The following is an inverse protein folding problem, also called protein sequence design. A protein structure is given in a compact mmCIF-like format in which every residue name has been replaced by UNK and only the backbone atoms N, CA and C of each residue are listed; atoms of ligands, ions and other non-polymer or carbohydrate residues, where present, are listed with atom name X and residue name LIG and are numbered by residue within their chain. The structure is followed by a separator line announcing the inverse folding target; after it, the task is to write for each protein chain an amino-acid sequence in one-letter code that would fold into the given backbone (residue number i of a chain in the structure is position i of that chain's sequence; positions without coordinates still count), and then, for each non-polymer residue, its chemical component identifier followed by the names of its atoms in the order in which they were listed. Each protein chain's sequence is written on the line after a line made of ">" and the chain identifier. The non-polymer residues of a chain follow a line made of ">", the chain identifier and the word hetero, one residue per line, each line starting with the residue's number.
data_IF_870674921416
#
_entry.id   IF_870674921416
#
_cell.length_a   1.000
_cell.length_b   1.000
_cell.length_c   1.000
_cell.angle_alpha   90.00
_cell.angle_beta   90.00
_cell.angle_gamma   90.00
#
_symmetry.space_group_name_H-M   'P 1'
#
loop_
_entity.id
_entity.type
_entity.pdbx_description
1 polymer ?
#
# COMPACT_ATOMS: atom_id res chain seq x y z
N UNK A 1 30.26 10.94 -59.55
CA UNK A 1 30.24 10.22 -58.59
C UNK A 1 30.18 10.40 -56.93
N UNK A 2 28.52 10.49 -56.95
CA UNK A 2 28.10 11.15 -55.74
C UNK A 2 26.56 10.87 -55.06
N UNK A 3 26.33 10.31 -53.70
CA UNK A 3 25.29 9.89 -53.41
C UNK A 3 24.93 8.63 -52.94
N UNK A 4 25.70 8.35 -51.67
CA UNK A 4 25.26 7.74 -50.59
C UNK A 4 25.84 7.73 -49.19
N UNK A 5 25.74 9.12 -48.76
CA UNK A 5 26.37 8.47 -47.25
C UNK A 5 24.62 9.77 -46.44
N UNK A 6 23.64 9.76 -46.75
CA UNK A 6 22.41 10.38 -46.33
C UNK A 6 21.43 9.40 -45.09
N UNK A 7 21.75 8.28 -45.61
CA UNK A 7 20.81 7.45 -44.63
C UNK A 7 21.64 6.84 -43.76
N UNK A 8 22.60 6.26 -43.65
CA UNK A 8 23.24 6.08 -42.24
C UNK A 8 23.54 7.12 -41.27
N UNK A 9 23.51 8.40 -41.56
CA UNK A 9 23.09 9.56 -40.32
C UNK A 9 22.52 9.80 -39.52
N UNK A 10 21.20 9.48 -41.15
CA UNK A 10 19.81 9.80 -40.41
C UNK A 10 19.31 8.52 -39.39
N UNK A 11 19.57 7.27 -39.81
CA UNK A 11 19.41 6.00 -38.97
C UNK A 11 19.82 6.38 -37.55
N UNK A 12 21.57 6.45 -37.37
CA UNK A 12 22.36 6.83 -36.36
C UNK A 12 21.88 8.03 -35.11
N UNK A 13 21.35 8.73 -36.00
CA UNK A 13 20.56 10.24 -35.31
C UNK A 13 19.36 9.53 -34.84
N UNK A 14 18.36 8.84 -35.43
CA UNK A 14 16.98 8.08 -35.07
C UNK A 14 17.15 7.63 -33.66
N UNK A 15 17.98 6.50 -34.22
CA UNK A 15 18.33 5.47 -33.21
C UNK A 15 19.15 5.90 -31.44
N UNK A 16 19.64 7.28 -31.82
CA UNK A 16 20.50 7.92 -30.24
C UNK A 16 19.23 8.72 -29.80
N UNK A 17 18.33 9.81 -30.87
CA UNK A 17 17.23 10.17 -30.52
C UNK A 17 15.93 9.61 -29.62
N UNK A 18 15.77 7.89 -29.81
CA UNK A 18 15.04 6.96 -28.89
C UNK A 18 15.44 6.58 -27.92
N UNK A 19 16.96 5.94 -28.03
CA UNK A 19 17.64 5.60 -26.94
C UNK A 19 17.88 6.88 -25.70
N UNK A 20 16.98 8.51 -25.98
CA UNK A 20 17.06 9.78 -25.15
C UNK A 20 15.94 10.17 -24.88
N UNK A 21 14.82 9.09 -25.65
CA UNK A 21 13.63 9.36 -24.98
C UNK A 21 13.69 9.55 -23.35
N UNK A 22 12.39 10.20 -22.81
CA UNK A 22 11.95 9.95 -21.48
C UNK A 22 11.35 8.46 -20.84
N UNK A 23 10.50 7.75 -21.89
CA UNK A 23 10.33 6.90 -21.69
C UNK A 23 11.41 5.50 -22.13
N UNK A 24 12.24 5.86 -22.46
CA UNK A 24 13.45 4.74 -22.67
C UNK A 24 13.76 4.03 -21.13
N UNK A 25 13.77 3.06 -20.94
CA UNK A 25 13.79 2.27 -20.04
C UNK A 25 15.16 1.60 -19.83
N UNK A 26 16.09 1.81 -18.48
CA UNK A 26 17.52 1.21 -18.38
C UNK A 26 17.66 0.13 -17.45
N UNK A 27 18.84 -0.53 -17.45
CA UNK A 27 19.11 -1.53 -16.37
C UNK A 27 19.42 -0.95 -15.10
N UNK A 28 19.55 -2.13 -14.09
CA UNK A 28 19.75 -1.81 -12.64
C UNK A 28 20.84 -1.03 -12.18
N UNK A 29 21.82 -1.40 -13.11
CA UNK A 29 23.32 -0.59 -13.11
C UNK A 29 23.17 0.84 -13.12
N UNK A 30 22.42 1.07 -14.26
CA UNK A 30 22.29 2.73 -14.81
C UNK A 30 21.33 3.42 -14.02
N UNK A 31 20.61 2.85 -13.03
CA UNK A 31 19.96 4.15 -12.47
C UNK A 31 20.53 4.49 -11.10
N UNK A 32 20.08 5.72 -10.64
CA UNK A 32 20.41 6.00 -9.27
C UNK A 32 20.07 5.13 -8.49
N UNK A 33 21.21 5.61 -7.45
CA UNK A 33 21.41 4.82 -6.09
C UNK A 33 20.37 4.50 -5.49
N UNK A 34 19.18 5.52 -5.35
CA UNK A 34 18.04 5.51 -4.56
C UNK A 34 16.99 5.22 -4.99
N UNK A 35 16.89 4.48 -6.53
CA UNK A 35 16.20 3.83 -7.19
C UNK A 35 16.39 2.64 -7.03
N UNK A 36 17.33 2.00 -6.67
CA UNK A 36 18.02 0.76 -6.09
C UNK A 36 17.57 0.47 -5.45
N UNK A 37 15.93 -0.17 -5.48
CA UNK A 37 15.69 -0.26 -3.88
C UNK A 37 15.50 -2.30 -3.89
N UNK A 38 15.46 -2.99 -5.21
CA UNK A 38 15.36 -4.38 -4.95
C UNK A 38 16.56 -4.96 -6.10
N UNK A 39 17.67 -5.32 -5.92
CA UNK A 39 18.59 -6.02 -7.08
C UNK A 39 18.20 -7.51 -7.84
N UNK A 40 17.32 -7.80 -7.96
CA UNK A 40 17.01 -9.19 -8.67
C UNK A 40 16.07 -8.57 -9.70
N UNK A 41 15.56 -7.31 -9.57
CA UNK A 41 14.70 -6.44 -11.00
C UNK A 41 16.10 -5.95 -11.79
N UNK A 42 16.58 -6.75 -12.70
CA UNK A 42 17.70 -6.32 -13.52
C UNK A 42 17.72 -4.91 -14.50
N UNK A 43 15.99 -5.01 -15.06
CA UNK A 43 16.35 -4.11 -16.32
C UNK A 43 15.17 -3.54 -15.85
N UNK A 44 14.48 -2.75 -17.51
CA UNK A 44 12.61 -2.14 -16.79
C UNK A 44 12.44 -0.98 -16.43
N UNK A 45 13.78 -0.17 -15.68
CA UNK A 45 13.72 0.72 -14.66
C UNK A 45 13.32 2.21 -15.31
N UNK A 46 12.51 2.77 -14.93
CA UNK A 46 12.62 4.37 -15.60
C UNK A 46 13.26 5.21 -15.27
N UNK A 47 14.02 6.01 -16.29
CA UNK A 47 14.93 6.80 -15.33
C UNK A 47 14.52 7.88 -14.67
N UNK A 48 15.09 8.99 -14.34
CA UNK A 48 14.79 10.05 -13.21
C UNK A 48 14.50 11.13 -14.16
N UNK A 49 13.06 11.11 -14.16
CA UNK A 49 12.61 12.30 -14.71
C UNK A 49 12.32 13.67 -14.21
N UNK A 50 12.19 13.72 -13.06
CA UNK A 50 12.22 15.22 -12.85
C UNK A 50 10.76 16.07 -13.26
N UNK A 51 9.85 14.80 -13.07
CA UNK A 51 8.82 16.04 -13.86
C UNK A 51 7.51 14.95 -13.56
N UNK A 52 6.83 15.32 -12.84
CA UNK A 52 5.61 14.52 -12.58
C UNK A 52 4.56 14.26 -13.79
N UNK A 53 4.75 15.22 -14.63
CA UNK A 53 3.86 14.75 -16.07
C UNK A 53 4.30 13.98 -16.19
N UNK A 54 5.68 13.67 -16.36
CA UNK A 54 6.06 12.32 -17.08
C UNK A 54 6.23 11.11 -16.25
N UNK A 55 6.10 11.24 -14.89
CA UNK A 55 5.61 10.31 -14.41
C UNK A 55 4.51 9.39 -14.24
N UNK A 56 3.69 10.78 -14.31
CA UNK A 56 1.90 9.99 -14.32
C UNK A 56 1.85 9.54 -15.77
N UNK A 57 2.62 10.62 -16.66
CA UNK A 57 2.77 9.30 -18.38
C UNK A 57 3.01 8.36 -18.02
N UNK A 58 4.25 7.99 -17.42
CA UNK A 58 4.69 6.41 -17.25
C UNK A 58 3.35 5.34 -17.16
N UNK A 59 2.12 5.60 -16.23
CA UNK A 59 1.17 4.83 -16.09
C UNK A 59 0.69 4.30 -17.51
N UNK A 60 0.68 4.28 -18.01
CA UNK A 60 0.11 3.72 -20.00
C UNK A 60 1.42 3.25 -20.32
N UNK A 61 2.64 3.54 -19.73
CA UNK A 61 3.87 2.35 -20.03
C UNK A 61 4.21 0.81 -19.31
N UNK A 62 5.12 -0.12 -19.75
CA UNK A 62 5.28 -0.54 -19.50
C UNK A 62 6.62 -0.67 -18.69
N UNK A 63 6.95 -1.10 -17.36
CA UNK A 63 7.93 -1.02 -16.80
C UNK A 63 7.99 -1.90 -15.18
N UNK A 64 8.92 -1.45 -14.39
CA UNK A 64 9.37 -2.68 -13.00
C UNK A 64 7.95 -2.21 -11.90
N UNK A 65 7.21 -0.93 -12.05
CA UNK A 65 6.33 -0.40 -11.58
C UNK A 65 4.98 -0.56 -12.07
N UNK A 66 5.07 -1.00 -13.22
CA UNK A 66 3.32 -1.19 -13.55
C UNK A 66 2.67 -1.77 -12.63
N UNK A 67 3.28 -2.72 -12.19
CA UNK A 67 1.78 -3.96 -11.53
C UNK A 67 1.72 -3.42 -10.33
N UNK A 68 2.54 -3.02 -9.83
CA UNK A 68 2.63 -2.22 -8.34
C UNK A 68 1.76 -0.83 -8.52
N UNK A 69 1.74 0.15 -9.81
CA UNK A 69 0.62 0.90 -10.04
C UNK A 69 -0.69 0.35 -10.17
N UNK A 70 -0.69 -0.36 -10.95
CA UNK A 70 -2.49 -1.21 -11.22
C UNK A 70 -2.94 -1.77 -10.18
N UNK A 71 -1.84 -2.20 -9.38
CA UNK A 71 -3.10 -3.23 -8.20
C UNK A 71 -3.28 -2.14 -7.35
N UNK A 72 -2.98 -0.98 -6.99
CA UNK A 72 -2.92 -0.23 -6.17
C UNK A 72 -4.42 1.02 -6.57
N UNK A 73 -3.97 1.22 -7.73
CA UNK A 73 -4.49 2.32 -8.41
C UNK A 73 -5.71 1.89 -8.77
N UNK A 74 -6.20 1.06 -9.12
CA UNK A 74 -8.04 0.51 -9.36
C UNK A 74 -8.40 0.14 -8.05
N UNK A 75 -7.72 -0.29 -7.36
CA UNK A 75 -8.75 -0.53 -6.03
C UNK A 75 -8.92 0.24 -5.34
N UNK A 76 -7.38 1.47 -4.99
CA UNK A 76 -8.16 3.02 -4.94
C UNK A 76 -8.92 3.98 -5.17
N UNK A 77 -9.12 4.20 -6.38
CA UNK A 77 -10.27 4.62 -6.82
C UNK A 77 -11.91 4.47 -6.89
N UNK A 78 -11.66 2.96 -6.71
CA UNK A 78 -13.38 2.10 -6.83
C UNK A 78 -13.95 1.63 -4.96
N UNK A 79 -12.40 2.03 -4.32
CA UNK A 79 -12.88 2.16 -2.49
C UNK A 79 -14.21 2.89 -1.89
N UNK A 80 -14.03 3.88 -2.72
CA UNK A 80 -15.24 5.19 -1.92
C UNK A 80 -16.15 4.82 -2.82
N UNK A 81 -16.14 5.09 -4.29
CA UNK A 81 -17.62 4.12 -4.45
C UNK A 81 -17.99 3.12 -4.30
N UNK A 82 -17.62 1.97 -4.20
CA UNK A 82 -17.84 0.63 -3.48
C UNK A 82 -18.81 1.14 -1.91
N UNK A 83 -18.18 1.99 -1.44
CA UNK A 83 -18.75 2.13 0.30
C UNK A 83 -19.88 3.09 -0.65
N UNK A 84 -19.94 3.78 -1.14
CA UNK A 84 -21.57 4.74 -1.56
C UNK A 84 -22.42 3.64 -2.31
N UNK A 85 -21.86 2.72 -3.01
CA UNK A 85 -22.82 1.65 -3.71
C UNK A 85 -23.61 1.06 -2.46
N UNK A 86 -22.94 0.11 -1.78
CA UNK A 86 -22.88 -0.25 -0.46
C UNK A 86 -24.26 0.24 0.48
N UNK A 87 -23.85 1.58 0.67
CA UNK A 87 -24.64 2.20 1.26
C UNK A 87 -26.13 2.50 0.73
N UNK A 88 -25.97 2.67 -0.74
CA UNK A 88 -27.04 2.91 -1.13
C UNK A 88 -28.29 1.82 -1.53
N UNK A 89 -27.61 0.44 -1.47
CA UNK A 89 -27.90 -0.73 -1.61
C UNK A 89 -28.42 -1.23 0.03
N UNK A 90 -27.80 -0.55 1.35
CA UNK A 90 -28.21 -1.54 2.16
C UNK A 90 -29.11 0.43 2.96
N UNK A 91 -29.32 1.16 2.22
CA UNK A 91 -30.32 1.97 3.73
C UNK A 91 -31.28 1.43 3.61
N UNK A 92 -32.37 1.60 2.09
CA UNK A 92 -33.54 0.93 2.25
C UNK A 92 -34.14 -0.46 2.97
N UNK A 93 -33.41 -1.37 3.12
CA UNK A 93 -33.24 -2.25 3.76
C UNK A 93 -33.35 -2.25 5.08
N UNK A 94 -32.64 -1.77 5.81
CA UNK A 94 -32.60 -1.30 7.08
C UNK A 94 -32.28 -0.52 8.17
N UNK A 95 -34.01 0.02 7.94
CA UNK A 95 -34.00 1.01 8.29
C UNK A 95 -33.62 1.65 10.12
N UNK A 96 -33.10 0.69 10.88
CA UNK A 96 -32.61 0.74 11.84
C UNK A 96 -31.19 1.22 11.72
N UNK A 97 -30.38 1.22 10.89
CA UNK A 97 -28.67 1.84 10.53
C UNK A 97 -28.69 3.25 10.69
N UNK A 98 -27.95 3.45 11.39
CA UNK A 98 -27.76 4.87 11.93
C UNK A 98 -26.53 5.63 11.60
N UNK A 99 -26.50 6.81 11.59
CA UNK A 99 -25.11 7.64 10.81
C UNK A 99 -23.93 7.12 11.64
N UNK A 100 -24.04 6.29 12.48
CA UNK A 100 -22.72 5.57 13.61
C UNK A 100 -22.40 4.53 12.66
N UNK A 101 -23.50 4.12 11.87
CA UNK A 101 -22.81 2.67 11.25
C UNK A 101 -22.30 3.04 9.77
N UNK A 102 -22.62 3.89 9.21
CA UNK A 102 -22.32 4.79 7.74
C UNK A 102 -21.13 5.47 7.99
N UNK A 103 -20.81 6.06 9.28
CA UNK A 103 -19.22 6.45 9.90
C UNK A 103 -18.16 5.37 9.92
N UNK A 104 -18.82 4.24 11.17
CA UNK A 104 -17.80 3.21 11.26
C UNK A 104 -17.38 2.36 9.85
N UNK A 105 -18.34 2.15 9.19
CA UNK A 105 -18.10 1.41 7.45
C UNK A 105 -16.94 2.86 6.86
N UNK A 106 -17.44 4.04 6.99
CA UNK A 106 -16.68 4.97 6.16
C UNK A 106 -15.49 4.83 6.68
N UNK A 107 -14.90 4.70 7.62
CA UNK A 107 -13.27 4.85 8.15
C UNK A 107 -12.59 3.35 7.30
N UNK A 108 -13.34 2.17 7.12
CA UNK A 108 -12.69 1.26 6.39
C UNK A 108 -12.41 1.92 5.17
N UNK A 109 -13.34 1.99 4.15
CA UNK A 109 -13.17 2.71 3.19
C UNK A 109 -12.65 3.89 2.58
N UNK A 110 -12.56 4.89 3.57
CA UNK A 110 -11.52 6.15 3.98
C UNK A 110 -10.13 5.68 3.87
N UNK A 111 -10.04 5.00 4.67
CA UNK A 111 -8.51 4.05 5.06
C UNK A 111 -8.11 3.04 3.87
N UNK A 112 -8.95 2.63 3.28
CA UNK A 112 -8.41 2.12 1.89
C UNK A 112 -7.72 2.82 0.95
N UNK A 113 -8.80 3.76 0.60
CA UNK A 113 -8.90 4.58 -0.76
C UNK A 113 -7.66 5.43 -0.65
N UNK A 114 -7.24 5.90 0.83
CA UNK A 114 -5.67 6.26 1.28
C UNK A 114 -4.82 5.74 1.57
N UNK A 115 -4.99 4.24 1.83
CA UNK A 115 -3.46 3.50 1.53
C UNK A 115 -3.32 3.29 0.26
N UNK A 116 -4.44 2.50 -0.41
CA UNK A 116 -4.29 2.31 -1.68
C UNK A 116 -3.69 3.71 -2.49
N UNK A 117 -4.31 4.88 -2.82
CA UNK A 117 -4.35 5.72 -3.49
C UNK A 117 -2.96 6.65 -3.06
N UNK A 118 -2.54 6.46 -1.38
CA UNK A 118 -0.81 6.96 -1.16
C UNK A 118 0.02 5.47 -2.06
N UNK A 119 0.04 4.86 -1.96
CA UNK A 119 0.96 3.76 -2.77
C UNK A 119 1.27 3.55 -4.53
N UNK A 120 -0.27 3.92 -4.73
CA UNK A 120 -0.43 4.03 -5.98
C UNK A 120 0.34 5.53 -6.67
N UNK A 121 0.11 6.05 -5.88
CA UNK A 121 1.02 7.56 -6.12
C UNK A 121 2.66 7.50 -5.94
N UNK A 122 2.76 6.70 -4.74
CA UNK A 122 4.38 6.70 -4.32
C UNK A 122 4.86 6.14 -5.63
N UNK A 123 4.55 4.90 -6.29
CA UNK A 123 5.07 3.82 -7.07
C UNK A 123 4.88 4.78 -8.62
N UNK A 124 3.84 5.77 -8.65
CA UNK A 124 3.44 6.34 -9.99
C UNK A 124 4.79 7.55 -9.81
N UNK A 125 5.31 8.48 -8.83
CA UNK A 125 6.25 9.38 -8.81
C UNK A 125 7.50 8.79 -8.53
N UNK A 126 7.79 7.32 -8.39
CA UNK A 126 9.28 6.95 -7.29
C UNK A 126 10.26 7.76 -8.51
N UNK A 127 9.92 7.76 -9.63
CA UNK A 127 11.34 8.13 -10.49
C UNK A 127 11.32 9.69 -10.63
N UNK A 128 10.74 10.24 -9.91
CA UNK A 128 10.45 11.76 -9.78
C UNK A 128 12.02 12.25 -9.70
N UNK A 129 12.45 12.36 -8.30
CA UNK A 129 13.47 12.71 -7.50
C UNK A 129 13.91 12.29 -6.18
N UNK A 130 14.88 12.18 -5.65
CA UNK A 130 14.95 11.95 -4.58
C UNK A 130 13.79 12.37 -3.21
N UNK A 131 13.93 14.08 -3.33
CA UNK A 131 12.91 14.97 -2.35
C UNK A 131 11.39 13.73 -2.54
N UNK A 132 11.03 14.03 -3.58
CA UNK A 132 9.52 13.48 -4.31
C UNK A 132 9.48 12.05 -3.44
N UNK A 133 10.43 11.53 -4.36
CA UNK A 133 10.15 10.17 -3.95
C UNK A 133 10.37 9.37 -2.32
N UNK A 134 10.87 10.12 -1.49
CA UNK A 134 10.63 10.18 0.15
C UNK A 134 10.11 10.23 0.51
N UNK A 135 9.13 11.53 0.14
CA UNK A 135 8.19 12.04 0.94
C UNK A 135 7.12 11.21 0.47
N UNK A 136 6.56 10.38 -0.76
CA UNK A 136 5.84 9.81 -1.01
C UNK A 136 5.68 8.33 -0.52
N UNK A 137 7.11 7.88 -0.46
CA UNK A 137 7.44 6.79 0.55
C UNK A 137 7.03 6.70 1.59
N UNK A 138 6.84 7.87 3.01
CA UNK A 138 6.31 8.17 4.15
C UNK A 138 5.22 8.19 3.84
N UNK A 139 4.15 8.46 2.86
CA UNK A 139 2.88 8.94 2.69
C UNK A 139 2.38 7.45 2.92
N UNK A 140 2.92 6.37 1.83
CA UNK A 140 2.80 5.03 1.61
C UNK A 140 2.69 4.23 2.78
N UNK A 141 3.65 4.42 3.79
CA UNK A 141 3.88 3.52 5.16
C UNK A 141 2.89 3.99 5.94
N UNK A 142 2.22 5.25 5.84
CA UNK A 142 1.31 6.06 6.90
C UNK A 142 -0.14 5.43 6.20
N UNK A 143 -0.03 5.61 5.05
CA UNK A 143 -1.31 4.62 4.41
C UNK A 143 -1.49 3.16 4.63
N UNK A 144 -0.71 2.22 5.23
CA UNK A 144 -0.75 0.91 5.61
C UNK A 144 -1.24 0.97 7.28
N UNK A 145 -0.97 1.85 7.84
CA UNK A 145 -1.38 2.51 9.25
C UNK A 145 -2.53 3.00 8.97
N UNK A 146 -3.27 3.94 8.62
CA UNK A 146 -4.36 4.51 8.32
C UNK A 146 -5.64 3.11 8.01
N UNK A 147 -5.45 2.29 6.54
CA UNK A 147 -5.88 1.40 6.84
C UNK A 147 -6.34 0.32 8.00
N UNK A 148 -5.01 -0.29 8.71
CA UNK A 148 -5.39 -0.99 9.66
C UNK A 148 -5.76 -0.49 10.92
N UNK A 149 -6.13 0.89 10.93
CA UNK A 149 -6.78 1.78 11.88
C UNK A 149 -8.29 1.55 11.23
N UNK A 150 -8.58 1.75 9.78
CA UNK A 150 -10.43 2.02 9.40
C UNK A 150 -10.54 0.74 10.04
N UNK A 151 -9.75 -0.09 9.01
CA UNK A 151 -10.36 -1.56 9.26
C UNK A 151 -10.92 -1.87 10.85
N UNK A 152 -10.19 -1.34 12.13
CA UNK A 152 -10.90 -1.92 13.05
C UNK A 152 -11.91 -1.11 13.72
N UNK A 153 -12.28 0.23 12.82
CA UNK A 153 -13.44 0.96 13.84
C UNK A 153 -14.63 0.11 13.53
N UNK A 154 -15.27 -0.65 12.12
CA UNK A 154 -16.16 -1.25 11.86
C UNK A 154 -16.26 -2.74 12.77
N UNK A 155 -15.06 -3.00 12.56
CA UNK A 155 -14.99 -4.53 13.63
C UNK A 155 -15.10 -4.38 15.33
N UNK A 156 -14.54 -3.72 16.08
CA UNK A 156 -14.65 -3.19 17.48
C UNK A 156 -15.84 -2.74 17.42
N UNK A 157 -16.76 -1.78 16.71
CA UNK A 157 -18.12 -1.11 16.45
C UNK A 157 -19.35 -2.10 16.49
N UNK A 158 -19.09 -3.28 16.05
CA UNK A 158 -20.07 -3.98 15.68
C UNK A 158 -19.68 -4.84 16.38
N UNK A 159 -18.33 -5.59 17.05
CA UNK A 159 -18.14 -6.56 17.66
C UNK A 159 -18.62 -6.36 19.23
N UNK A 160 -18.68 -5.07 19.52
CA UNK A 160 -18.79 -4.92 21.05
C UNK A 160 -20.01 -3.75 20.90
N UNK A 161 -20.90 -3.34 20.04
CA UNK A 161 -21.87 -2.55 20.28
C UNK A 161 -22.83 -2.43 21.51
N UNK A 162 -23.04 -3.56 22.19
CA UNK A 162 -23.56 -2.65 23.73
C UNK A 162 -22.84 -2.86 24.50
N UNK A 163 -21.11 -2.85 24.39
CA UNK A 163 -19.95 -2.37 25.63
C UNK A 163 -19.21 -1.07 24.49
N UNK A 164 -19.78 0.01 25.45
CA UNK A 164 -18.83 1.04 24.90
C UNK A 164 -17.95 1.26 25.98
N UNK A 165 -17.40 0.87 26.21
CA UNK A 165 -16.07 0.85 27.16
C UNK A 165 -15.59 -0.17 26.63
N UNK A 166 -15.57 -1.04 26.30
CA UNK A 166 -14.68 -1.95 25.46
C UNK A 166 -14.47 -1.14 23.56
N UNK A 167 -15.12 -0.55 23.26
CA UNK A 167 -14.95 -0.17 22.10
C UNK A 167 -14.08 0.88 21.74
N UNK A 168 -13.82 1.89 23.26
CA UNK A 168 -13.78 3.22 23.40
C UNK A 168 -11.90 2.11 23.80
N UNK A 169 -11.61 1.73 24.64
CA UNK A 169 -10.33 0.84 25.15
C UNK A 169 -9.85 0.08 23.34
N UNK A 170 -10.51 -0.48 23.04
CA UNK A 170 -9.53 -1.20 21.67
C UNK A 170 -9.71 -0.30 20.46
N UNK A 171 -10.85 1.06 20.28
CA UNK A 171 -10.26 2.40 19.41
C UNK A 171 -8.69 2.92 19.51
N UNK A 172 -9.11 3.16 21.12
CA UNK A 172 -7.83 3.58 21.92
C UNK A 172 -6.42 3.15 21.28
N UNK A 173 -6.12 1.40 21.83
CA UNK A 173 -5.75 1.04 21.13
C UNK A 173 -4.58 0.75 20.25
N UNK A 174 -5.83 0.91 18.84
CA UNK A 174 -5.12 0.85 17.44
C UNK A 174 -4.83 2.07 17.32
N UNK A 175 -5.43 3.19 17.77
CA UNK A 175 -5.18 3.90 17.14
C UNK A 175 -3.59 4.95 17.61
N UNK A 176 -3.47 4.31 19.23
CA UNK A 176 -2.00 4.42 19.73
C UNK A 176 -1.25 4.01 18.96
N UNK A 177 -1.74 2.11 18.54
CA UNK A 177 -0.01 1.60 17.63
C UNK A 177 -0.30 2.22 16.23
N UNK A 178 -1.43 2.72 15.57
CA UNK A 178 -1.37 3.41 14.82
C UNK A 178 -0.08 4.49 14.10
N UNK A 179 -0.48 5.27 15.25
CA UNK A 179 0.04 6.79 15.26
C UNK A 179 1.35 5.87 16.19
N UNK A 180 2.13 5.26 16.36
CA UNK A 180 3.39 4.74 16.99
C UNK A 180 3.63 4.44 15.23
N UNK A 181 3.34 3.52 15.11
CA UNK A 181 4.20 3.11 13.44
C UNK A 181 4.23 4.26 12.73
N UNK A 182 3.26 4.98 12.78
CA UNK A 182 2.96 5.95 11.31
C UNK A 182 4.65 6.49 11.90
N UNK A 183 4.78 7.41 13.12
CA UNK A 183 5.60 8.21 13.35
C UNK A 183 7.54 7.72 13.13
N UNK A 184 7.53 6.23 13.65
CA UNK A 184 8.68 5.33 13.58
C UNK A 184 8.64 5.29 12.14
N UNK A 185 7.59 5.19 11.05
CA UNK A 185 8.05 4.48 9.30
C UNK A 185 8.27 5.83 8.96
N UNK A 186 7.68 7.02 9.66
CA UNK A 186 8.36 8.39 8.49
C UNK A 186 9.81 9.23 8.79
N UNK A 187 10.22 8.53 10.32
CA UNK A 187 11.76 8.94 10.64
C UNK A 187 12.61 8.80 10.01
N UNK A 188 13.61 9.61 9.54
CA UNK A 188 14.84 9.45 8.35
C UNK A 188 15.43 8.48 8.51
N UNK A 189 15.12 7.71 10.06
CA UNK A 189 16.55 6.76 10.75
C UNK A 189 15.94 5.66 9.93
N UNK A 190 14.96 5.29 10.25
CA UNK A 190 14.77 3.66 9.87
C UNK A 190 13.90 3.57 8.26
N UNK A 191 14.35 4.45 7.88
CA UNK A 191 14.24 4.32 5.86
C UNK A 191 15.21 3.47 5.16
N UNK A 192 16.13 2.86 5.74
CA UNK A 192 17.27 2.28 5.30
C UNK A 192 16.78 1.28 4.39
N UNK A 193 17.21 0.60 3.40
CA UNK A 193 16.64 -1.32 3.59
C UNK A 193 16.76 -1.98 4.25
N UNK A 194 17.65 -1.97 5.52
CA UNK A 194 17.87 -2.73 6.67
C UNK A 194 16.81 -2.34 7.69
N UNK A 195 15.98 -1.85 7.31
CA UNK A 195 15.02 -1.48 8.09
C UNK A 195 13.84 -2.06 7.66
N UNK A 196 13.57 -2.79 6.63
CA UNK A 196 12.98 -3.02 6.20
C UNK A 196 12.04 -4.27 6.81
N UNK A 197 12.69 -5.47 7.16
CA UNK A 197 11.95 -6.60 7.94
C UNK A 197 11.54 -5.95 9.55
N UNK A 198 11.94 -4.94 10.10
CA UNK A 198 11.32 -4.48 11.13
C UNK A 198 10.11 -3.36 11.43
N UNK A 199 9.96 -2.59 9.58
CA UNK A 199 8.73 -2.00 8.97
C UNK A 199 7.89 -2.98 8.84
N UNK A 200 8.31 -4.01 8.21
CA UNK A 200 7.00 -5.33 8.14
C UNK A 200 6.51 -5.70 9.15
N UNK A 201 7.51 -6.00 10.47
CA UNK A 201 6.97 -6.73 11.27
C UNK A 201 6.37 -5.62 12.52
N UNK A 202 6.59 -4.13 12.48
CA UNK A 202 6.09 -3.18 12.84
C UNK A 202 4.07 -3.18 12.54
N UNK A 203 3.63 -3.56 11.31
CA UNK A 203 2.69 -3.75 10.55
C UNK A 203 2.00 -4.88 10.66
N UNK A 204 2.68 -5.97 10.85
CA UNK A 204 2.35 -7.20 11.11
C UNK A 204 1.66 -7.09 12.69
N UNK A 205 2.47 -6.98 13.56
CA UNK A 205 2.16 -6.80 14.81
C UNK A 205 1.00 -6.17 15.65
N UNK A 206 0.84 -4.72 14.73
CA UNK A 206 -0.51 -4.02 14.48
C UNK A 206 -1.65 -4.37 14.43
N UNK A 207 -1.64 -5.31 12.70
CA UNK A 207 -2.16 -6.22 12.26
C UNK A 207 -2.87 -7.53 13.42
N UNK A 208 -1.82 -8.26 13.75
CA UNK A 208 -2.36 -9.01 15.02
C UNK A 208 -2.23 -8.81 16.17
N UNK A 209 -2.38 -7.51 16.82
CA UNK A 209 -3.20 -6.82 17.79
C UNK A 209 -4.84 -7.71 17.88
N UNK A 210 -5.49 -7.39 16.75
CA UNK A 210 -7.11 -7.86 16.15
C UNK A 210 -6.91 -8.96 17.51
N UNK A 211 -6.34 -10.15 17.76
CA UNK A 211 -6.23 -11.48 18.57
C UNK A 211 -7.02 -11.05 19.50
N UNK A 212 -6.32 -9.70 20.29
CA UNK A 212 -7.00 -9.37 21.89
C UNK A 212 -8.38 -8.96 21.51
N UNK A 213 -8.93 -8.43 20.92
CA UNK A 213 -10.37 -7.90 20.87
C UNK A 213 -11.14 -9.00 20.40
N UNK A 214 -10.47 -10.00 19.44
CA UNK A 214 -11.20 -11.16 19.32
C UNK A 214 -11.64 -12.02 20.65
N UNK A 215 -10.16 -12.56 20.94
CA UNK A 215 -10.31 -13.07 21.89
C UNK A 215 -11.58 -13.15 22.92
N UNK A 216 -11.25 -11.72 23.69
CA UNK A 216 -12.47 -11.07 24.61
C UNK A 216 -13.66 -11.67 24.18
N UNK A 217 -14.10 -10.82 22.80
CA UNK A 217 -15.37 -10.67 21.85
C UNK A 217 -15.42 -12.05 22.35
N UNK A 218 -15.26 -13.24 21.74
CA UNK A 218 -15.27 -14.94 22.08
C UNK A 218 -15.70 -15.17 23.41
N UNK A 219 -14.98 -14.82 24.19
CA UNK A 219 -14.84 -14.60 25.30
C UNK A 219 -16.59 -14.10 26.68
N UNK A 220 -16.76 -12.36 26.02
CA UNK A 220 -17.81 -12.24 26.08
C UNK A 220 -19.45 -12.66 25.53
N UNK A 221 -19.35 -13.15 24.67
CA UNK A 221 -20.39 -13.60 23.49
C UNK A 221 -20.64 -14.85 22.75
N UNK A 222 -19.48 -15.65 22.64
CA UNK A 222 -19.08 -16.57 22.50
C UNK A 222 -19.44 -16.59 20.71
N UNK A 223 -18.61 -17.80 20.53
CA UNK A 223 -18.43 -18.02 18.78
C UNK A 223 -19.51 -17.57 17.88
N UNK A 224 -20.63 -17.91 18.26
CA UNK A 224 -22.23 -17.89 17.02
C UNK A 224 -22.42 -16.03 17.16
N UNK A 225 -22.15 -16.11 18.05
CA UNK A 225 -22.48 -14.20 18.12
C UNK A 225 -21.48 -14.01 17.18
N UNK A 226 -20.02 -13.49 17.95
CA UNK A 226 -18.89 -12.99 17.07
C UNK A 226 -19.12 -13.46 15.62
N UNK A 227 -19.52 -14.61 14.95
CA UNK A 227 -19.66 -14.94 13.56
C UNK A 227 -20.80 -13.64 13.00
N UNK A 228 -21.97 -13.68 13.96
CA UNK A 228 -22.81 -12.90 13.04
C UNK A 228 -22.65 -11.43 12.94
N UNK A 229 -22.05 -10.64 13.99
CA UNK A 229 -21.46 -9.31 14.13
C UNK A 229 -20.73 -8.73 13.47
N UNK A 230 -19.61 -9.48 13.28
CA UNK A 230 -18.40 -9.02 13.03
C UNK A 230 -17.89 -10.26 11.63
N UNK A 231 -18.91 -10.97 11.65
CA UNK A 231 -18.09 -11.78 9.94
C UNK A 231 -17.00 -12.82 10.39
N UNK A 232 -16.70 -13.32 12.05
CA UNK A 232 -15.81 -13.90 12.30
C UNK A 232 -14.84 -14.88 11.29
N UNK A 233 -15.68 -15.40 10.71
CA UNK A 233 -14.86 -16.76 10.01
C UNK A 233 -14.12 -15.74 8.55
N UNK A 234 -14.81 -14.58 8.15
CA UNK A 234 -14.13 -13.80 6.83
C UNK A 234 -13.21 -12.96 7.70
N UNK A 235 -13.01 -12.57 9.35
CA UNK A 235 -12.13 -11.99 9.66
C UNK A 235 -10.77 -13.04 10.25
N UNK A 236 -11.10 -14.03 10.25
CA UNK A 236 -10.33 -15.08 10.39
C UNK A 236 -9.57 -15.60 9.01
N UNK A 237 -9.96 -15.60 7.47
CA UNK A 237 -9.53 -15.57 6.59
C UNK A 237 -8.79 -14.23 6.05
N UNK A 238 -9.14 -13.24 6.39
CA UNK A 238 -8.35 -11.82 6.32
C UNK A 238 -6.84 -12.08 6.75
N UNK A 239 -6.96 -12.82 8.20
CA UNK A 239 -5.90 -12.56 9.02
C UNK A 239 -4.67 -13.24 8.56
N UNK A 240 -5.61 -14.62 7.97
CA UNK A 240 -4.36 -15.81 7.07
C UNK A 240 -3.78 -14.96 6.15
N UNK A 241 -4.73 -14.21 4.96
CA UNK A 241 -4.28 -13.66 3.75
C UNK A 241 -3.47 -13.14 3.74
N UNK A 242 -3.64 -11.86 5.23
CA UNK A 242 -2.51 -10.75 5.92
C UNK A 242 -1.06 -11.54 5.90
N UNK A 243 -1.02 -12.57 7.36
CA UNK A 243 0.59 -13.43 7.56
C UNK A 243 0.92 -13.79 6.39
N UNK A 244 0.31 -14.26 5.48
CA UNK A 244 0.59 -14.99 4.37
C UNK A 244 1.55 -14.07 3.48
N UNK A 245 0.40 -12.88 2.95
CA UNK A 245 1.20 -11.55 2.15
C UNK A 245 2.64 -11.00 2.95
N UNK A 246 2.30 -10.72 4.05
CA UNK A 246 3.63 -10.14 4.68
C UNK A 246 4.85 -11.52 4.96
N UNK A 247 5.00 -12.66 5.12
CA UNK A 247 5.26 -13.24 4.99
C UNK A 247 6.20 -13.87 3.15
N UNK A 248 5.21 -13.28 2.34
CA UNK A 248 5.93 -13.63 0.88
C UNK A 248 6.93 -12.12 0.91
N UNK A 249 6.42 -10.74 1.63
CA UNK A 249 7.49 -9.42 1.27
C UNK A 249 8.94 -9.86 2.18
N UNK A 250 8.52 -10.69 3.05
CA UNK A 250 10.04 -10.51 4.29
C UNK A 250 10.92 -11.79 2.98
N UNK A 251 10.13 -13.14 2.77
CA UNK A 251 11.22 -13.83 2.09
C UNK A 251 11.83 -13.51 1.11
N UNK A 252 11.27 -12.26 -0.10
CA UNK A 252 11.47 -11.94 -0.69
C UNK A 252 12.77 -10.77 -0.57
N UNK A 253 12.53 -10.22 0.84
CA UNK A 253 13.67 -9.31 1.77
C UNK A 253 14.88 -10.13 1.84
N UNK A 254 14.24 -11.45 3.15
CA UNK A 254 15.53 -12.23 2.98
C UNK A 254 16.33 -12.85 1.92
N UNK A 255 15.95 -13.20 0.56
CA UNK A 255 16.59 -13.25 0.00
C UNK A 255 17.51 -12.47 -0.27
N UNK A 256 17.62 -10.83 -0.86
CA UNK A 256 18.16 -9.67 -0.60
C UNK A 256 19.35 -9.77 0.02
N UNK A 257 19.43 -10.32 1.46
CA UNK A 257 20.61 -9.71 2.22
C UNK A 257 21.61 -11.06 2.18
N UNK A 258 21.13 -12.07 1.79
CA UNK A 258 21.90 -13.49 1.26
C UNK A 258 22.65 -13.37 -0.14
N UNK A 259 22.56 -12.69 -0.49
CA UNK A 259 23.29 -12.54 -1.95
C UNK A 259 24.51 -11.72 -2.37
N UNK A 260 24.62 -10.74 -0.95
CA UNK A 260 25.23 -9.74 -1.43
C UNK A 260 26.40 -9.65 0.30
N UNK A 261 26.51 -10.65 0.89
CA UNK A 261 27.47 -11.11 1.78
C UNK A 261 28.92 -11.80 0.79
N UNK A 262 29.56 -11.50 0.04
CA UNK A 262 30.35 -11.52 -0.37
C UNK A 262 31.99 -10.33 -0.23
#
# INVERSE_FOLDING_TARGET
>A
MGTKTSGADSKATKDTLLEDSWSSLVSWEDVPKWLQDNAHIHSSYRKASNSYKRSFASIFHVHNETVNIWTHLVPGLISLPSGWALYSVLKPRYDRATTADVVAMGCFFAGAALCLGMSATYHTVSNHSPKVARFWNQLDYAGIAMLITGSFVPSVYYGFFCDAFKQRLYWTMICSLGVACTAVSVMSRFRTPAWRPIRAGMFVCMGLSAVIPVIDGLLSYGFHQMRLQIGLSWLVTQGVLYVLGAGLYAVCLLYTDSDYTC
#
